data_IF_785902977874
#
_entry.id   IF_785902977874
#
_cell.length_a   1.000
_cell.length_b   1.000
_cell.length_c   1.000
_cell.angle_alpha   90.00
_cell.angle_beta   90.00
_cell.angle_gamma   90.00
#
_symmetry.space_group_name_H-M   'P 1'
#
loop_
_entity.id
_entity.type
_entity.pdbx_description
1 polymer ?
#
# COMPACT_ATOMS: atom_id res chain seq x y z
N UNK A 1 9.51 5.45 9.85
CA UNK A 1 8.50 4.88 9.55
C UNK A 1 8.08 3.62 10.41
N UNK A 2 6.79 3.58 10.58
CA UNK A 2 6.67 2.38 11.75
C UNK A 2 5.67 1.91 10.66
N UNK A 3 5.05 0.62 10.84
CA UNK A 3 4.04 0.24 10.32
C UNK A 3 3.21 -0.81 11.61
N UNK A 4 1.69 -1.46 10.90
CA UNK A 4 1.10 -2.08 12.10
C UNK A 4 0.52 -2.82 10.75
N UNK A 5 0.08 -4.40 11.28
CA UNK A 5 -1.39 -4.74 10.63
C UNK A 5 -2.32 -5.29 11.34
N UNK A 6 -3.26 -4.91 10.46
CA UNK A 6 -4.71 -5.23 11.44
C UNK A 6 -5.76 -6.10 9.98
N UNK A 7 -6.81 -7.02 10.61
CA UNK A 7 -7.07 -7.31 9.40
C UNK A 7 -8.74 -6.92 9.24
N UNK A 8 -9.59 -6.75 8.30
CA UNK A 8 -10.88 -6.77 8.01
C UNK A 8 -11.38 -7.69 6.88
N UNK A 9 -12.23 -8.74 7.55
CA UNK A 9 -12.73 -9.74 6.82
C UNK A 9 -11.32 -10.43 6.56
N UNK A 10 -11.64 -10.60 4.63
CA UNK A 10 -10.63 -11.64 4.22
C UNK A 10 -9.40 -10.84 3.97
N UNK A 11 -9.28 -9.56 4.05
CA UNK A 11 -8.25 -8.26 3.75
C UNK A 11 -7.74 -8.36 5.10
N UNK A 12 -6.14 -8.28 4.47
CA UNK A 12 -4.84 -7.76 5.57
C UNK A 12 -4.61 -6.15 5.49
N UNK A 13 -4.52 -5.19 6.01
CA UNK A 13 -4.59 -4.19 5.99
C UNK A 13 -2.93 -3.75 6.90
N UNK A 14 -2.11 -2.92 6.16
CA UNK A 14 -0.49 -2.89 6.23
C UNK A 14 -1.10 -1.21 6.44
N UNK A 15 -0.26 -0.59 7.63
CA UNK A 15 -0.59 0.93 8.30
C UNK A 15 0.84 1.35 7.85
N UNK A 16 1.67 2.14 7.03
CA UNK A 16 2.94 2.70 7.26
C UNK A 16 2.15 4.19 7.57
N UNK A 17 3.35 4.36 8.25
CA UNK A 17 3.55 6.28 9.02
C UNK A 17 4.91 6.65 9.04
N UNK A 18 4.50 8.24 8.41
CA UNK A 18 5.68 8.82 8.91
C UNK A 18 6.68 8.77 7.42
N UNK A 19 8.25 8.41 7.44
CA UNK A 19 8.91 8.88 6.25
C UNK A 19 8.90 7.58 5.84
N UNK A 20 8.90 6.98 4.42
CA UNK A 20 8.72 5.86 3.76
C UNK A 20 9.96 6.39 2.42
N UNK A 21 11.42 6.59 3.14
CA UNK A 21 12.44 6.92 2.14
C UNK A 21 13.18 6.13 1.90
N UNK A 22 14.53 5.82 1.25
CA UNK A 22 15.21 4.58 0.98
C UNK A 22 16.06 4.22 2.35
N UNK A 23 15.97 4.75 3.54
CA UNK A 23 16.14 4.42 4.61
C UNK A 23 15.03 2.89 4.99
N UNK A 24 13.91 3.34 4.87
CA UNK A 24 12.95 2.01 5.52
C UNK A 24 12.25 1.58 4.47
N UNK A 25 12.56 2.09 3.12
CA UNK A 25 11.53 1.56 2.13
C UNK A 25 11.57 -0.18 1.90
N UNK A 26 13.43 -0.68 2.18
CA UNK A 26 13.76 -2.35 2.04
C UNK A 26 12.75 -2.70 3.14
N UNK A 27 12.67 -2.40 4.06
CA UNK A 27 11.84 -3.07 5.77
C UNK A 27 10.24 -3.04 4.97
N UNK A 28 9.54 -1.91 4.48
CA UNK A 28 8.25 -1.72 4.49
C UNK A 28 8.40 -2.63 2.97
N UNK A 29 9.32 -2.82 1.69
CA UNK A 29 9.06 -4.10 0.65
C UNK A 29 8.92 -5.48 1.51
N UNK A 30 9.66 -6.03 2.50
CA UNK A 30 9.95 -6.67 2.88
C UNK A 30 8.76 -7.42 3.76
N UNK A 31 7.87 -6.42 4.47
CA UNK A 31 6.67 -6.77 5.05
C UNK A 31 6.10 -6.95 3.89
N UNK A 32 5.47 -6.20 2.85
CA UNK A 32 4.75 -6.10 2.01
C UNK A 32 4.73 -7.35 1.28
N UNK A 33 5.51 -7.65 1.11
CA UNK A 33 5.52 -9.19 0.27
C UNK A 33 5.59 -10.17 1.16
N UNK A 34 6.17 -10.42 2.70
CA UNK A 34 5.78 -11.16 3.46
C UNK A 34 4.43 -11.69 3.17
N UNK A 35 3.57 -10.31 3.51
CA UNK A 35 2.18 -10.45 3.92
C UNK A 35 1.15 -11.17 2.40
N UNK A 36 1.75 -10.36 1.84
CA UNK A 36 1.97 -11.32 0.29
C UNK A 36 1.79 -12.64 0.20
N UNK A 37 2.60 -13.15 0.63
CA UNK A 37 2.82 -14.57 1.05
C UNK A 37 1.90 -15.53 1.76
N UNK A 38 1.16 -14.46 2.54
CA UNK A 38 0.04 -15.31 3.72
C UNK A 38 -1.17 -15.06 2.73
N UNK A 39 -1.51 -13.74 2.46
CA UNK A 39 -2.86 -13.50 1.67
C UNK A 39 -2.22 -13.10 0.46
N UNK A 40 -3.61 -13.35 -0.60
CA UNK A 40 -3.84 -12.59 -1.79
C UNK A 40 -4.56 -11.66 -2.02
N UNK A 41 -5.08 -10.81 -0.36
CA UNK A 41 -5.96 -9.42 -0.35
C UNK A 41 -5.53 -8.84 0.81
N UNK A 42 -4.93 -7.71 0.10
CA UNK A 42 -3.87 -6.62 1.40
C UNK A 42 -4.33 -5.31 0.44
N UNK A 43 -4.96 -4.49 1.57
CA UNK A 43 -4.77 -3.22 1.72
C UNK A 43 -3.38 -2.70 2.26
N UNK A 44 -2.97 -1.53 1.80
CA UNK A 44 -2.02 -0.56 2.28
C UNK A 44 -2.19 0.94 2.76
N UNK A 45 -2.57 0.92 3.69
CA UNK A 45 -3.25 2.21 4.26
C UNK A 45 -1.88 3.31 4.58
N UNK A 46 -2.09 4.37 3.42
CA UNK A 46 -0.82 5.79 3.61
C UNK A 46 -1.61 6.80 4.49
N UNK A 47 -2.25 6.82 5.00
CA UNK A 47 -2.94 8.06 5.80
C UNK A 47 -2.32 8.89 6.67
N UNK A 48 -1.29 8.01 7.62
CA UNK A 48 -0.28 8.62 8.27
C UNK A 48 1.12 8.41 7.90
N UNK A 49 1.16 8.39 6.49
CA UNK A 49 2.64 8.77 5.51
C UNK A 49 2.82 10.11 5.41
N UNK A 50 4.27 10.63 5.49
CA UNK A 50 4.42 12.18 6.25
C UNK A 50 4.81 12.31 4.83
N UNK A 51 6.11 11.80 4.37
CA UNK A 51 7.17 11.67 3.29
C UNK A 51 6.81 10.06 2.69
N UNK A 52 7.41 10.24 1.14
CA UNK A 52 7.45 8.88 0.24
C UNK A 52 7.99 9.89 -0.60
N UNK A 53 9.24 8.52 -0.82
CA UNK A 53 10.24 9.13 -2.16
C UNK A 53 9.90 7.91 -3.15
N UNK A 54 11.09 7.84 -4.25
CA UNK A 54 10.73 6.97 -5.00
C UNK A 54 11.14 5.68 -5.01
N UNK A 55 11.87 5.35 -3.64
CA UNK A 55 12.00 3.82 -3.01
C UNK A 55 10.93 3.24 -2.43
N UNK A 56 10.24 4.01 -1.74
CA UNK A 56 8.49 3.78 -1.17
C UNK A 56 7.65 3.74 -2.14
N UNK A 57 7.92 4.16 -3.25
CA UNK A 57 7.07 4.13 -4.13
C UNK A 57 7.35 2.79 -5.64
N UNK A 58 8.45 2.81 -5.53
CA UNK A 58 8.96 1.09 -5.77
C UNK A 58 8.49 -0.22 -5.23
N UNK A 59 8.54 0.43 -3.66
CA UNK A 59 8.17 -1.29 -2.99
C UNK A 59 6.76 -1.47 -3.31
N UNK A 60 6.06 -0.37 -3.48
CA UNK A 60 4.21 -0.04 -3.50
C UNK A 60 4.22 -0.77 -5.22
N UNK A 61 5.43 -0.71 -5.63
CA UNK A 61 4.64 -0.97 -7.45
C UNK A 61 5.08 -2.56 -7.32
N UNK A 62 6.28 -2.67 -6.71
CA UNK A 62 6.84 -4.15 -6.41
C UNK A 62 5.29 -5.12 -5.89
N UNK A 63 4.93 -4.69 -4.87
CA UNK A 63 3.66 -5.29 -4.10
C UNK A 63 2.62 -5.26 -4.87
N UNK A 64 2.12 -4.17 -5.63
CA UNK A 64 1.10 -4.39 -6.55
C UNK A 64 1.22 -5.60 -7.51
N UNK A 65 2.35 -5.53 -8.73
CA UNK A 65 2.83 -6.65 -9.27
C UNK A 65 2.76 -8.52 -8.45
N UNK A 66 3.35 -7.94 -7.72
CA UNK A 66 3.35 -9.72 -7.00
C UNK A 66 1.64 -10.12 -6.64
N UNK A 67 1.15 -8.78 -6.22
CA UNK A 67 -0.38 -9.55 -6.17
C UNK A 67 -0.98 -10.14 -6.66
N UNK A 68 -0.95 -9.07 -8.14
CA UNK A 68 -1.58 -9.29 -9.55
C UNK A 68 -0.94 -10.65 -10.18
N UNK A 69 -0.07 -11.23 -10.09
CA UNK A 69 0.91 -12.27 -10.52
C UNK A 69 0.04 -13.43 -9.69
N UNK A 70 -0.47 -13.20 -8.37
CA UNK A 70 -1.05 -14.14 -7.16
C UNK A 70 -2.31 -14.26 -7.94
N UNK A 71 -3.04 -12.77 -8.51
CA UNK A 71 -4.61 -12.73 -8.88
C UNK A 71 -5.19 -12.35 -8.11
N UNK A 72 -4.48 -11.75 -7.08
CA UNK A 72 -4.64 -11.20 -5.44
C UNK A 72 -5.34 -9.83 -5.57
N UNK A 73 -5.85 -9.35 -4.46
CA UNK A 73 -6.48 -8.14 -4.59
C UNK A 73 -5.46 -7.07 -3.78
N UNK A 74 -5.28 -6.04 -4.20
CA UNK A 74 -4.40 -4.99 -3.82
C UNK A 74 -4.86 -3.66 -4.28
N UNK A 75 -5.18 -2.52 -3.09
CA UNK A 75 -5.51 -1.72 -3.16
C UNK A 75 -4.92 -0.86 -2.08
N UNK A 76 -4.50 0.55 -2.63
CA UNK A 76 -4.26 1.68 -1.51
C UNK A 76 -5.34 2.61 -0.54
N UNK A 77 -5.13 2.96 0.86
CA UNK A 77 -6.53 3.04 1.23
C UNK A 77 -6.28 4.36 1.71
N UNK A 78 -7.03 5.49 1.83
CA UNK A 78 -7.18 6.95 2.84
C UNK A 78 -5.49 7.26 2.77
N UNK A 79 -4.79 7.38 1.44
CA UNK A 79 -3.37 8.00 1.10
C UNK A 79 -3.35 9.58 1.52
N UNK A 80 -2.83 9.66 2.23
CA UNK A 80 -2.09 10.80 2.58
C UNK A 80 -1.80 12.26 1.02
N UNK A 81 -2.36 13.58 1.73
CA UNK A 81 -1.69 14.30 0.57
C UNK A 81 -0.38 14.18 0.21
N UNK A 82 0.24 14.02 1.37
CA UNK A 82 1.43 13.99 0.17
C UNK A 82 1.81 13.03 -0.22
N UNK A 83 1.56 11.85 -0.40
CA UNK A 83 1.96 10.47 -0.71
C UNK A 83 1.25 10.60 -2.16
N UNK A 84 -0.18 11.21 -1.98
CA UNK A 84 -0.91 11.76 -2.97
C UNK A 84 -0.06 12.32 -3.97
N UNK A 85 0.21 13.33 -4.01
CA UNK A 85 0.74 14.54 -4.89
C UNK A 85 2.35 13.86 -5.46
N UNK A 86 2.92 12.53 -4.71
CA UNK A 86 4.16 11.83 -5.19
C UNK A 86 3.65 10.56 -6.39
N UNK A 87 2.45 9.94 -6.10
CA UNK A 87 1.84 8.73 -6.66
C UNK A 87 1.24 9.70 -8.37
N UNK A 88 0.66 10.94 -7.98
CA UNK A 88 0.33 11.92 -9.28
C UNK A 88 1.66 11.94 -10.40
N UNK A 89 2.30 12.79 -9.51
CA UNK A 89 3.71 13.10 -10.42
C UNK A 89 4.02 12.20 -11.00
N UNK A 90 4.24 10.76 -10.68
CA UNK A 90 4.92 9.64 -11.37
C UNK A 90 3.77 8.99 -12.04
N UNK A 91 2.47 9.46 -12.21
CA UNK A 91 1.43 9.04 -12.69
C UNK A 91 0.70 7.83 -12.80
N UNK A 92 0.60 7.14 -11.24
CA UNK A 92 0.48 5.89 -10.90
C UNK A 92 -0.89 6.03 -9.85
N UNK A 93 -1.61 7.28 -9.42
CA UNK A 93 -2.38 7.37 -9.07
C UNK A 93 -3.39 6.73 -10.05
N UNK A 94 -3.33 6.28 -11.62
CA UNK A 94 -3.97 5.83 -12.36
C UNK A 94 -3.69 4.48 -12.58
N UNK A 95 -2.76 3.54 -11.65
CA UNK A 95 -1.92 2.06 -11.83
C UNK A 95 -2.77 1.85 -10.69
N UNK A 96 -2.74 2.55 -9.49
CA UNK A 96 -3.21 1.86 -8.63
C UNK A 96 -4.77 1.81 -7.81
N UNK A 97 -5.14 1.29 -7.61
CA UNK A 97 -6.65 1.44 -7.08
C UNK A 97 -7.08 1.76 -5.81
N UNK A 98 -7.37 3.55 -5.62
CA UNK A 98 -6.96 4.17 -4.33
C UNK A 98 -8.51 4.47 -3.98
N UNK A 99 -8.77 3.80 -2.80
CA UNK A 99 -9.98 4.25 -1.92
C UNK A 99 -9.60 5.25 -0.71
N UNK A 100 -10.66 6.00 -0.14
CA UNK A 100 -10.70 6.76 0.88
C UNK A 100 -10.59 5.92 2.12
N UNK A 101 -11.43 4.69 2.32
CA UNK A 101 -11.19 4.20 3.48
C UNK A 101 -10.79 2.46 2.90
N UNK A 102 -10.89 1.52 4.29
CA UNK A 102 -10.63 0.31 4.00
C UNK A 102 -11.67 -0.60 3.76
N UNK A 103 -13.10 0.15 4.15
CA UNK A 103 -14.39 -0.77 3.79
C UNK A 103 -14.56 -0.48 2.70
N UNK A 104 -14.40 0.66 2.48
CA UNK A 104 -14.91 0.96 0.85
C UNK A 104 -13.99 0.12 -0.11
N UNK A 105 -13.03 0.15 0.00
CA UNK A 105 -12.05 -1.18 -0.73
C UNK A 105 -12.27 -2.20 -0.72
N UNK A 106 -12.68 -2.83 0.45
CA UNK A 106 -13.11 -4.60 1.20
C UNK A 106 -14.70 -4.24 -0.14
N UNK A 107 -15.20 -3.66 -0.25
CA UNK A 107 -16.95 -3.61 -0.65
C UNK A 107 -16.72 -3.45 -2.55
N UNK A 108 -15.75 -2.58 -2.88
CA UNK A 108 -15.24 -2.49 -4.47
C UNK A 108 -14.93 -3.73 -4.68
N UNK A 109 -13.98 -4.50 -3.93
CA UNK A 109 -13.10 -5.46 -4.48
C UNK A 109 -13.86 -6.84 -4.00
N UNK A 110 -14.68 -6.83 -3.29
CA UNK A 110 -15.42 -8.25 -2.72
C UNK A 110 -14.30 -9.04 -2.03
#
# INVERSE_FOLDING_TARGET
MQYKVNTLGSYSILYLSGDVDLQYSPKARQDLLALLKNTKRVLVDLSAVDYIDSSGVASLVEAYQVANQHQGAFALVGVSDAALQVLQLARLDKVFDIYDTADQAAAAKG
#
